data_IF_088187193691
#
_entry.id   IF_088187193691
#
_cell.length_a   1.000
_cell.length_b   1.000
_cell.length_c   1.000
_cell.angle_alpha   90.00
_cell.angle_beta   90.00
_cell.angle_gamma   90.00
#
_symmetry.space_group_name_H-M   'P 1'
#
loop_
_entity.id
_entity.type
_entity.pdbx_description
1 polymer ?
#
# COMPACT_ATOMS: atom_id res chain seq x y z
N UNK A 1 14.04 -6.04 -10.71
CA UNK A 1 13.23 -6.11 -10.15
C UNK A 1 13.02 -5.35 -8.88
N UNK A 2 12.03 -5.10 -8.39
CA UNK A 2 11.88 -3.74 -7.25
C UNK A 2 12.35 -4.61 -5.85
N UNK A 3 12.83 -3.44 -5.23
CA UNK A 3 13.28 -4.49 -3.94
C UNK A 3 12.23 -4.03 -2.80
N UNK A 4 11.42 -5.07 -2.86
CA UNK A 4 10.29 -4.82 -1.27
C UNK A 4 10.74 -5.57 -0.11
N UNK A 5 12.23 -5.92 0.32
CA UNK A 5 12.64 -6.41 1.65
C UNK A 5 12.17 -5.63 2.89
N UNK A 6 11.72 -4.26 2.85
CA UNK A 6 11.25 -3.67 4.18
C UNK A 6 9.53 -4.43 4.36
N UNK A 7 8.93 -5.32 3.79
CA UNK A 7 7.96 -5.97 4.41
C UNK A 7 8.27 -7.04 4.91
N UNK A 8 9.54 -7.43 4.73
CA UNK A 8 10.09 -8.45 6.24
C UNK A 8 10.49 -7.82 7.31
N UNK A 9 10.29 -6.63 7.67
CA UNK A 9 10.10 -6.30 8.96
C UNK A 9 9.12 -7.07 10.09
N UNK A 10 9.18 -7.40 10.70
CA UNK A 10 8.42 -8.01 11.88
C UNK A 10 8.26 -6.82 12.70
N UNK A 11 7.00 -5.42 12.76
CA UNK A 11 6.71 -4.61 13.50
C UNK A 11 5.25 -5.16 14.21
N UNK A 12 5.40 -5.82 15.14
CA UNK A 12 3.99 -6.33 16.20
C UNK A 12 3.63 -4.70 16.92
N UNK A 13 3.79 -3.90 16.19
CA UNK A 13 3.12 -2.88 17.08
C UNK A 13 1.59 -2.87 16.92
N UNK A 14 1.13 -2.70 17.96
CA UNK A 14 -0.33 -2.72 17.68
C UNK A 14 -1.08 -1.44 17.07
N UNK A 15 -1.71 -1.46 16.27
CA UNK A 15 -2.40 -0.36 15.54
C UNK A 15 -3.57 -0.42 16.38
N UNK A 16 -3.49 0.69 17.58
CA UNK A 16 -4.54 1.51 18.28
C UNK A 16 -5.78 1.89 17.40
N UNK A 17 -6.85 1.35 17.72
CA UNK A 17 -7.92 1.76 17.13
C UNK A 17 -8.74 2.71 18.12
N UNK A 18 -8.17 4.04 17.96
CA UNK A 18 -8.89 5.14 18.23
C UNK A 18 -9.79 5.41 17.06
N UNK A 19 -10.63 5.49 16.95
CA UNK A 19 -12.29 5.99 16.20
C UNK A 19 -11.82 7.03 15.25
N UNK A 20 -10.68 7.58 14.70
CA UNK A 20 -10.22 8.20 13.46
C UNK A 20 -8.70 8.03 12.97
N UNK A 21 -8.56 8.61 11.69
CA UNK A 21 -7.54 8.84 11.35
C UNK A 21 -5.70 8.46 12.33
N UNK A 22 -5.29 7.37 12.00
CA UNK A 22 -3.73 7.36 12.96
C UNK A 22 -3.08 8.05 11.99
N UNK A 23 -2.71 9.28 12.99
CA UNK A 23 -1.53 10.07 12.80
C UNK A 23 -0.11 9.16 11.96
N UNK A 24 -0.12 9.58 10.79
CA UNK A 24 1.20 8.65 10.01
C UNK A 24 2.42 8.90 11.17
N UNK A 25 2.73 9.06 11.94
CA UNK A 25 3.61 8.85 13.23
C UNK A 25 3.23 7.76 13.73
N UNK A 26 1.75 7.32 13.88
CA UNK A 26 1.93 6.17 14.77
C UNK A 26 1.45 4.95 13.90
N UNK A 27 1.72 4.68 12.60
CA UNK A 27 2.08 3.73 11.89
C UNK A 27 2.97 3.16 11.88
N UNK A 28 2.90 1.55 12.25
CA UNK A 28 4.38 0.50 12.48
C UNK A 28 5.04 0.93 10.85
N UNK A 29 6.11 0.94 11.29
CA UNK A 29 7.57 1.49 10.47
C UNK A 29 7.34 0.80 8.73
N UNK A 30 7.14 -0.84 8.59
CA UNK A 30 6.22 -1.41 7.69
C UNK A 30 5.61 -0.43 6.92
N UNK A 31 4.52 -0.44 7.73
CA UNK A 31 3.73 0.56 6.79
C UNK A 31 3.56 2.15 6.22
N UNK A 32 4.62 2.94 7.17
CA UNK A 32 5.15 4.07 6.64
C UNK A 32 5.89 3.68 5.38
N UNK A 33 7.07 2.63 5.27
CA UNK A 33 7.32 2.19 3.99
C UNK A 33 6.56 1.89 2.86
N UNK A 34 5.80 1.07 3.09
CA UNK A 34 4.87 1.01 2.24
C UNK A 34 4.06 2.53 1.33
N UNK A 35 3.72 3.54 2.38
CA UNK A 35 3.24 4.43 2.15
C UNK A 35 4.46 5.23 1.02
N UNK A 36 5.88 5.96 1.82
CA UNK A 36 6.31 5.41 0.71
C UNK A 36 6.88 5.04 -0.70
N UNK A 37 6.51 4.23 -0.70
CA UNK A 37 6.82 3.05 -1.28
C UNK A 37 6.25 3.81 -2.42
N UNK A 38 4.97 3.63 -2.08
CA UNK A 38 3.33 4.40 -3.31
C UNK A 38 3.65 5.33 -3.65
N UNK A 39 4.00 5.98 -2.89
CA UNK A 39 4.31 7.99 -3.08
C UNK A 39 5.30 7.88 -4.15
N UNK A 40 6.53 6.82 -4.01
CA UNK A 40 7.71 6.95 -5.39
C UNK A 40 7.10 6.30 -6.56
N UNK A 41 6.07 5.74 -6.52
CA UNK A 41 5.84 5.26 -7.58
C UNK A 41 4.36 6.01 -8.49
N UNK A 42 4.29 6.97 -7.94
CA UNK A 42 3.26 7.94 -8.60
C UNK A 42 4.48 9.20 -9.67
N UNK A 43 3.81 9.26 -10.76
CA UNK A 43 4.42 9.83 -11.73
C UNK A 43 4.31 11.57 -11.01
N UNK A 44 6.01 12.18 -11.28
CA UNK A 44 6.20 13.54 -10.80
C UNK A 44 5.79 14.50 -12.19
N UNK A 45 4.23 14.11 -12.67
CA UNK A 45 4.24 15.19 -13.11
C UNK A 45 2.81 16.06 -12.95
N UNK A 46 2.95 17.42 -13.02
CA UNK A 46 1.45 17.81 -12.40
C UNK A 46 0.70 17.86 -13.82
N UNK A 47 0.35 17.32 -14.73
CA UNK A 47 -0.43 17.24 -15.65
C UNK A 47 -1.02 16.02 -15.74
N UNK A 48 -1.81 15.46 -15.54
CA UNK A 48 -3.08 14.71 -16.01
C UNK A 48 -4.15 14.33 -14.46
N UNK A 49 -5.35 14.73 -14.73
CA UNK A 49 -5.96 14.33 -13.53
C UNK A 49 -6.12 12.79 -13.25
N UNK A 50 -5.26 11.75 -14.18
CA UNK A 50 -4.97 10.60 -14.45
C UNK A 50 -3.71 10.08 -13.38
N UNK A 51 -3.56 10.49 -12.09
CA UNK A 51 -3.47 9.68 -10.80
C UNK A 51 -3.70 8.52 -10.98
N UNK A 52 -2.20 7.96 -12.10
CA UNK A 52 -1.80 6.46 -12.61
C UNK A 52 -2.58 5.21 -11.60
N UNK A 53 -3.37 4.34 -11.46
CA UNK A 53 -3.72 3.61 -10.56
C UNK A 53 -2.86 2.52 -10.36
N UNK A 54 -2.08 2.16 -9.35
CA UNK A 54 -0.92 1.69 -8.80
C UNK A 54 -1.79 0.23 -9.18
N UNK A 55 -1.15 -0.55 -10.01
CA UNK A 55 -1.67 -2.09 -10.28
C UNK A 55 -0.67 -3.11 -9.47
N UNK A 56 -1.54 -3.67 -8.27
CA UNK A 56 -0.66 -4.69 -7.18
C UNK A 56 0.15 -5.96 -7.79
N UNK A 57 -0.95 -6.36 -9.09
CA UNK A 57 -0.35 -7.46 -10.04
C UNK A 57 1.24 -6.98 -10.88
N UNK A 58 1.28 -5.99 -10.99
CA UNK A 58 2.14 -5.31 -11.59
C UNK A 58 3.23 -5.20 -10.20
N UNK A 59 2.96 -4.67 -8.83
CA UNK A 59 3.98 -4.69 -8.08
C UNK A 59 4.49 -5.43 -7.65
N UNK A 60 3.59 -6.78 -7.66
CA UNK A 60 4.02 -8.03 -6.88
C UNK A 60 4.50 -9.07 -8.02
N UNK A 61 4.95 -8.46 -9.35
CA UNK A 61 4.81 -9.45 -10.16
C UNK A 61 6.50 -10.48 -10.06
N UNK A 62 6.47 -11.70 -9.72
CA UNK A 62 7.61 -12.77 -9.62
C UNK A 62 7.88 -12.21 -8.27
N UNK A 63 7.00 -11.80 -7.13
CA UNK A 63 7.08 -11.70 -6.33
C UNK A 63 7.06 -13.23 -4.69
N UNK A 64 7.63 -13.65 -3.75
CA UNK A 64 6.63 -14.78 -2.91
C UNK A 64 5.77 -14.55 -2.50
N UNK A 65 4.79 -15.70 -2.48
CA UNK A 65 3.68 -15.53 -1.69
C UNK A 65 3.72 -14.63 -0.65
N UNK A 66 4.92 -14.85 0.31
CA UNK A 66 5.18 -14.41 1.69
C UNK A 66 4.65 -12.64 1.33
N UNK A 67 5.75 -12.06 0.68
CA UNK A 67 5.74 -10.78 0.17
C UNK A 67 4.54 -10.06 -0.16
N UNK A 68 3.68 -11.12 -1.14
CA UNK A 68 2.27 -10.58 -1.68
C UNK A 68 1.55 -10.55 -0.83
N UNK A 69 1.04 -11.21 -0.09
CA UNK A 69 0.15 -11.73 1.36
C UNK A 69 0.46 -10.49 2.18
N UNK A 70 1.61 -9.56 2.30
CA UNK A 70 1.75 -8.81 3.67
C UNK A 70 1.58 -7.34 2.61
N UNK A 71 2.37 -7.15 1.44
CA UNK A 71 1.50 -6.38 0.54
C UNK A 71 -0.07 -5.41 0.52
N UNK A 72 -0.22 -6.88 0.28
CA UNK A 72 -1.92 -6.94 0.51
C UNK A 72 -3.07 -6.93 1.70
N UNK A 73 -1.97 -7.11 2.95
CA UNK A 73 -2.51 -6.91 4.02
C UNK A 73 -2.42 -5.53 4.87
N UNK A 74 -0.77 -4.72 4.42
CA UNK A 74 -0.47 -3.64 4.35
C UNK A 74 -1.71 -2.56 3.68
N UNK A 75 -1.89 -2.88 2.24
CA UNK A 75 -2.71 -1.94 1.67
C UNK A 75 -4.22 -2.11 2.38
N UNK A 76 -4.27 -2.94 3.02
CA UNK A 76 -5.62 -2.93 4.17
C UNK A 76 -5.49 -2.16 4.79
N UNK A 77 -4.58 -2.42 5.22
CA UNK A 77 -4.42 -1.25 6.56
C UNK A 77 -4.77 0.44 6.34
N UNK A 78 -3.45 0.56 5.33
CA UNK A 78 -3.83 1.89 4.34
C UNK A 78 -5.34 2.29 4.25
N UNK A 79 -5.93 1.70 3.84
CA UNK A 79 -7.55 1.69 3.65
C UNK A 79 -8.02 2.14 4.68
N UNK A 80 -7.92 1.27 5.97
CA UNK A 80 -8.57 1.62 7.10
C UNK A 80 -8.19 2.47 7.59
N UNK A 81 -6.97 3.11 7.53
CA UNK A 81 -6.88 4.80 7.34
C UNK A 81 -6.80 5.84 7.05
N UNK A 82 -7.63 5.32 5.76
CA UNK A 82 -8.13 6.72 4.72
C UNK A 82 -6.57 6.97 3.92
N UNK A 83 -5.75 6.54 3.91
CA UNK A 83 -4.93 6.88 2.99
C UNK A 83 -4.83 6.40 1.89
N UNK A 84 -5.38 5.46 1.27
CA UNK A 84 -5.51 4.89 -0.06
C UNK A 84 -6.89 3.96 -0.22
N UNK A 85 -7.37 4.18 -1.82
CA UNK A 85 -8.49 3.61 -2.07
C UNK A 85 -8.37 2.57 -3.00
N UNK A 86 -8.64 1.59 -2.32
CA UNK A 86 -8.58 0.08 -3.45
C UNK A 86 -10.09 0.20 -4.27
N UNK A 87 -9.43 -0.37 -4.97
CA UNK A 87 -10.78 -0.65 -6.03
C UNK A 87 -10.32 -1.95 -6.48
N UNK A 88 -11.54 -3.13 -6.85
CA UNK A 88 -11.05 -4.10 -7.79
C UNK A 88 -12.56 -4.34 -8.34
N UNK A 89 -12.19 -4.43 -9.65
CA UNK A 89 -13.76 -5.01 -10.66
C UNK A 89 -14.44 -5.77 -10.83
N UNK A 90 -13.42 -7.15 -10.37
CA UNK A 90 -14.05 -8.33 -10.92
C UNK A 90 -13.39 -9.37 -9.81
N UNK A 91 -14.29 -10.31 -9.23
CA UNK A 91 -13.97 -11.25 -8.22
C UNK A 91 -12.73 -12.20 -8.25
N UNK A 92 -11.61 -11.82 -7.69
CA UNK A 92 -10.12 -12.08 -7.96
C UNK A 92 -9.20 -11.74 -9.07
N UNK A 93 -9.65 -10.60 -9.52
CA UNK A 93 -9.39 -9.35 -10.52
C UNK A 93 -8.17 -8.72 -9.55
N UNK A 94 -7.89 -7.97 -10.66
CA UNK A 94 -6.32 -7.23 -9.98
C UNK A 94 -6.58 -6.14 -8.91
N UNK A 95 -6.38 -5.46 -8.54
CA UNK A 95 -6.08 -4.57 -7.51
C UNK A 95 -5.57 -3.31 -7.48
N UNK A 96 -6.48 -2.17 -7.85
CA UNK A 96 -5.61 -0.90 -8.34
C UNK A 96 -5.45 -0.16 -6.83
N UNK A 97 -4.49 0.13 -6.53
CA UNK A 97 -4.04 1.92 -5.38
C UNK A 97 -4.55 2.70 -6.04
N UNK A 98 -4.86 3.76 -5.56
CA UNK A 98 -5.02 5.40 -5.29
C UNK A 98 -4.45 5.56 -4.19
N UNK A 99 -3.21 6.61 -4.08
CA UNK A 99 -3.34 7.35 -2.82
C UNK A 99 -4.09 8.71 -2.74
N UNK A 100 -4.33 8.58 -2.00
CA UNK A 100 -5.44 10.37 -1.70
C UNK A 100 -4.76 11.20 -1.54
#
# INVERSE_FOLDING_TARGET
MQDLSFLEQDDRTPIVEHGGTPDFGALPRRTRSVVQFLQGKLPVTPISEDTGDLSLNTILEGKTKKICARMFYEALVLKNCGLVNLNQNEPYGDVTLKVR
#
